data_IF_402606628634
#
_entry.id   IF_402606628634
#
_cell.length_a   1.000
_cell.length_b   1.000
_cell.length_c   1.000
_cell.angle_alpha   90.00
_cell.angle_beta   90.00
_cell.angle_gamma   90.00
#
_symmetry.space_group_name_H-M   'P 1'
#
loop_
_entity.id
_entity.type
_entity.pdbx_description
1 polymer ?
#
# COMPACT_ATOMS: atom_id res chain seq x y z
N UNK A 1 -17.64 6.94 42.44
CA UNK A 1 -16.41 5.91 41.45
C UNK A 1 -16.86 5.86 40.25
N UNK A 2 -18.39 5.94 40.15
CA UNK A 2 -18.62 5.60 38.59
C UNK A 2 -18.61 6.70 37.37
N UNK A 3 -19.00 8.03 38.17
CA UNK A 3 -18.26 9.33 37.37
C UNK A 3 -17.16 9.20 36.94
N UNK A 4 -16.19 8.97 37.68
CA UNK A 4 -14.26 9.08 37.55
C UNK A 4 -14.27 8.17 36.53
N UNK A 5 -14.79 6.84 36.24
CA UNK A 5 -14.96 5.72 35.46
C UNK A 5 -15.26 5.65 34.10
N UNK A 6 -16.32 6.96 34.41
CA UNK A 6 -16.75 7.41 32.88
C UNK A 6 -15.89 8.58 31.98
N UNK A 7 -15.16 9.25 32.70
CA UNK A 7 -14.31 10.16 32.41
C UNK A 7 -12.81 9.47 32.16
N UNK A 8 -12.45 8.85 32.80
CA UNK A 8 -11.58 8.45 31.64
C UNK A 8 -11.84 7.18 30.45
N UNK A 9 -13.19 6.67 30.38
CA UNK A 9 -13.57 5.65 29.34
C UNK A 9 -13.67 6.52 28.48
N UNK A 10 -14.04 8.30 28.87
CA UNK A 10 -14.54 9.36 27.19
C UNK A 10 -12.78 9.58 27.31
N UNK A 11 -11.97 10.01 28.12
CA UNK A 11 -10.61 10.37 27.91
C UNK A 11 -9.69 9.17 26.40
N UNK A 12 -9.80 7.75 27.45
CA UNK A 12 -9.24 6.69 25.97
C UNK A 12 -9.96 6.83 25.01
N UNK A 13 -11.78 6.96 24.92
CA UNK A 13 -12.00 7.11 23.61
C UNK A 13 -11.49 8.16 22.64
N UNK A 14 -11.06 9.17 23.35
CA UNK A 14 -11.23 10.32 22.58
C UNK A 14 -9.20 10.07 22.22
N UNK A 15 -8.58 10.32 23.00
CA UNK A 15 -7.39 9.76 22.33
C UNK A 15 -7.22 8.60 21.63
N UNK A 16 -8.11 7.73 21.55
CA UNK A 16 -8.07 6.27 20.22
C UNK A 16 -8.31 6.89 19.12
N UNK A 17 -9.55 8.02 18.89
CA UNK A 17 -9.89 8.94 17.72
C UNK A 17 -8.77 9.84 17.32
N UNK A 18 -8.37 10.62 18.47
CA UNK A 18 -7.30 11.45 18.13
C UNK A 18 -6.16 10.75 17.40
N UNK A 19 -5.47 9.74 17.80
CA UNK A 19 -4.32 8.44 16.88
C UNK A 19 -4.91 8.12 16.22
N UNK A 20 -5.76 7.93 15.67
CA UNK A 20 -6.90 6.77 14.61
C UNK A 20 -6.61 7.78 13.55
N UNK A 21 -7.35 8.98 13.34
CA UNK A 21 -7.60 10.29 12.50
C UNK A 21 -6.52 10.75 12.41
N UNK A 22 -5.42 10.65 12.85
CA UNK A 22 -3.82 11.96 12.85
C UNK A 22 -3.32 11.76 11.45
N UNK A 23 -3.26 12.50 10.83
CA UNK A 23 -2.84 12.40 9.74
C UNK A 23 -1.19 11.75 9.05
N UNK A 24 -1.36 10.98 8.39
CA UNK A 24 0.14 10.37 8.02
C UNK A 24 0.61 10.83 6.89
N UNK A 25 1.88 11.57 6.84
CA UNK A 25 2.10 12.23 6.01
C UNK A 25 3.64 11.71 5.73
N UNK A 26 3.69 10.68 5.02
CA UNK A 26 5.64 9.94 4.70
C UNK A 26 5.31 9.10 3.66
N UNK A 27 4.51 9.90 2.41
CA UNK A 27 5.00 9.73 1.29
C UNK A 27 5.74 10.58 0.44
N UNK A 28 6.57 9.67 -0.37
CA UNK A 28 8.18 9.57 -0.80
C UNK A 28 7.79 10.14 -2.42
N UNK A 29 6.55 10.25 -2.70
CA UNK A 29 6.01 11.27 -4.02
C UNK A 29 4.84 12.02 -3.53
N UNK A 30 4.35 13.20 -4.41
CA UNK A 30 3.25 13.63 -4.98
C UNK A 30 2.32 12.50 -5.68
N UNK A 31 2.01 11.44 -5.32
CA UNK A 31 1.41 10.55 -5.88
C UNK A 31 -0.01 10.90 -6.76
N UNK A 32 -0.39 11.93 -6.25
CA UNK A 32 -1.81 12.35 -7.44
C UNK A 32 -1.44 13.02 -8.11
N UNK A 33 0.01 14.38 -8.29
CA UNK A 33 0.37 14.47 -9.09
C UNK A 33 0.85 12.95 -10.38
N UNK A 34 1.41 12.70 -9.41
CA UNK A 34 2.29 11.31 -10.70
C UNK A 34 1.15 10.32 -11.42
N UNK A 35 -0.01 10.14 -10.77
CA UNK A 35 -1.22 9.70 -11.28
C UNK A 35 -1.95 9.74 -12.56
N UNK A 36 -2.17 11.65 -12.41
CA UNK A 36 -2.78 12.36 -13.00
C UNK A 36 -1.66 12.47 -14.51
N UNK A 37 -0.28 12.26 -14.23
CA UNK A 37 0.38 13.15 -15.30
C UNK A 37 0.20 12.35 -16.40
N UNK A 38 0.96 12.82 -17.64
CA UNK A 38 0.68 11.87 -19.12
C UNK A 38 2.23 10.86 -18.77
N UNK A 39 2.50 10.69 -18.42
CA UNK A 39 4.03 9.40 -18.55
C UNK A 39 3.45 8.50 -18.62
N UNK A 40 4.34 7.53 -19.38
CA UNK A 40 4.09 6.43 -19.77
C UNK A 40 3.67 5.53 -18.06
N UNK A 41 3.11 5.05 -17.95
CA UNK A 41 3.14 3.79 -16.48
C UNK A 41 2.80 2.48 -16.74
N UNK A 42 3.47 2.04 -16.37
CA UNK A 42 3.63 0.49 -16.00
C UNK A 42 2.78 -0.15 -14.72
N UNK A 43 1.55 -1.16 -14.91
CA UNK A 43 0.60 -1.19 -13.55
C UNK A 43 0.29 -2.98 -13.79
N UNK A 44 0.93 -3.66 -12.38
CA UNK A 44 0.41 -4.92 -12.03
C UNK A 44 -0.78 -4.78 -11.03
N UNK A 45 -1.88 -5.88 -10.91
CA UNK A 45 -2.57 -6.27 -10.12
C UNK A 45 -1.95 -6.90 -9.02
N UNK A 46 -2.51 -7.16 -7.51
CA UNK A 46 -2.21 -7.94 -6.57
C UNK A 46 -2.40 -9.82 -6.96
N UNK A 47 -1.20 -10.45 -6.93
CA UNK A 47 -1.14 -11.77 -6.44
C UNK A 47 -1.95 -12.16 -5.77
N UNK A 48 -2.39 -11.89 -4.37
CA UNK A 48 -2.66 -11.93 -3.27
C UNK A 48 -2.66 -11.13 -1.82
N UNK A 49 -3.74 -10.30 -1.30
CA UNK A 49 -3.49 -9.72 -0.55
C UNK A 49 -4.17 -10.49 1.19
N UNK A 50 -3.53 -9.74 1.98
CA UNK A 50 -4.10 -10.32 3.41
C UNK A 50 -4.72 -8.65 4.05
N UNK A 51 -5.35 -8.95 4.89
CA UNK A 51 -6.14 -7.63 5.82
C UNK A 51 -6.63 -8.63 7.13
N UNK A 52 -5.51 -8.26 7.89
CA UNK A 52 -5.43 -8.59 9.38
C UNK A 52 -4.94 -7.87 10.11
N UNK A 53 -5.37 -6.71 10.55
CA UNK A 53 -5.25 -5.47 11.09
C UNK A 53 -5.05 -5.56 12.80
N UNK A 54 -5.76 -6.62 13.19
CA UNK A 54 -5.82 -6.87 14.64
C UNK A 54 -4.60 -7.89 15.13
N UNK A 55 -3.88 -8.60 13.87
CA UNK A 55 -2.88 -9.49 14.24
C UNK A 55 -1.50 -9.01 14.95
N UNK A 56 -1.53 -7.51 14.52
CA UNK A 56 -0.47 -6.26 14.87
C UNK A 56 -0.05 -5.59 13.39
N UNK A 57 1.18 -5.36 13.62
CA UNK A 57 1.80 -4.57 12.53
C UNK A 57 2.27 -5.16 11.31
N UNK A 58 2.15 -4.79 9.95
CA UNK A 58 2.43 -5.48 9.06
C UNK A 58 1.63 -6.53 8.39
N UNK A 59 0.59 -6.90 9.16
CA UNK A 59 -0.49 -7.46 8.90
C UNK A 59 -1.49 -7.49 7.94
N UNK A 60 -1.59 -6.36 7.03
CA UNK A 60 -2.20 -5.60 6.24
C UNK A 60 -1.13 -5.43 4.72
N UNK A 61 -1.33 -6.16 3.67
CA UNK A 61 -0.32 -5.95 2.94
C UNK A 61 -0.67 -6.71 1.19
N UNK A 62 -0.10 -6.70 0.47
CA UNK A 62 -0.68 -7.12 -0.96
C UNK A 62 0.92 -7.97 -1.91
N UNK A 63 0.99 -8.96 -1.90
CA UNK A 63 1.46 -9.45 -2.68
C UNK A 63 1.75 -9.19 -4.61
N UNK A 64 2.94 -9.12 -5.13
CA UNK A 64 2.25 -8.64 -6.32
C UNK A 64 3.84 -9.33 -7.44
N UNK A 65 3.73 -9.57 -8.24
CA UNK A 65 4.16 -10.44 -9.22
C UNK A 65 4.50 -9.33 -10.29
N UNK A 66 6.08 -8.58 -10.48
CA UNK A 66 6.32 -7.87 -10.92
C UNK A 66 7.89 -8.26 -12.13
N UNK A 67 7.81 -7.26 -13.30
CA UNK A 67 8.55 -8.24 -14.16
C UNK A 67 10.21 -7.37 -13.35
N UNK A 68 11.10 -7.84 -13.98
CA UNK A 68 12.75 -7.66 -13.25
C UNK A 68 12.94 -6.52 -13.95
N UNK A 69 12.74 -6.21 -14.41
CA UNK A 69 12.79 -4.57 -15.45
C UNK A 69 12.44 -3.00 -14.66
N UNK A 70 11.70 -3.55 -13.74
CA UNK A 70 11.56 -3.18 -12.28
C UNK A 70 11.93 -2.75 -10.90
N UNK A 71 12.87 -3.97 -11.20
CA UNK A 71 13.49 -4.40 -9.55
C UNK A 71 14.75 -2.96 -9.45
N UNK A 72 14.81 -1.92 -10.30
CA UNK A 72 15.63 -0.51 -9.74
C UNK A 72 14.77 0.39 -9.97
N UNK A 73 13.15 0.39 -9.97
CA UNK A 73 12.61 1.87 -10.20
C UNK A 73 12.57 2.32 -8.69
N UNK A 74 12.72 3.79 -8.93
CA UNK A 74 13.26 4.33 -7.72
C UNK A 74 11.70 4.94 -6.78
N UNK A 75 10.69 4.56 -7.28
CA UNK A 75 9.73 4.53 -6.74
C UNK A 75 8.27 3.70 -7.47
N UNK A 76 7.36 3.33 -6.41
CA UNK A 76 5.97 3.14 -7.25
C UNK A 76 4.87 3.45 -6.59
N UNK A 77 3.76 3.53 -6.81
CA UNK A 77 2.56 4.17 -5.92
C UNK A 77 1.57 2.44 -5.93
N UNK A 78 1.44 2.42 -4.94
CA UNK A 78 0.70 1.51 -4.04
C UNK A 78 -0.88 1.89 -4.28
N UNK A 79 -1.93 1.76 -5.27
CA UNK A 79 -3.21 1.92 -4.75
C UNK A 79 -4.23 1.02 -4.81
N UNK A 80 -5.02 1.46 -3.68
CA UNK A 80 -6.11 0.62 -3.31
C UNK A 80 -7.74 1.51 -3.80
N UNK A 81 -7.94 0.55 -4.23
CA UNK A 81 -9.12 1.10 -5.50
C UNK A 81 -10.31 1.91 -4.74
N UNK A 82 -10.82 3.40 -4.69
CA UNK A 82 -11.14 3.82 -4.11
C UNK A 82 -10.97 4.22 -2.45
N UNK A 83 -9.92 3.74 -2.29
CA UNK A 83 -9.33 3.47 -0.72
C UNK A 83 -8.20 4.82 -0.38
N UNK A 84 -6.89 4.46 -1.01
CA UNK A 84 -5.91 4.96 -0.71
C UNK A 84 -4.47 4.80 -1.66
N UNK A 85 -3.92 5.94 -2.13
CA UNK A 85 -2.86 5.76 -3.35
C UNK A 85 -2.11 6.38 -2.26
N UNK A 86 -0.65 5.84 -2.39
CA UNK A 86 0.43 5.98 -1.29
C UNK A 86 2.02 5.63 -2.45
N UNK A 87 2.52 6.44 -2.16
CA UNK A 87 3.90 6.03 -2.64
C UNK A 87 5.42 5.55 -2.08
N UNK A 88 5.48 4.12 -2.12
CA UNK A 88 6.30 3.69 -1.49
C UNK A 88 8.10 3.46 -1.99
N UNK A 89 9.43 3.47 -1.88
CA UNK A 89 10.06 2.79 -2.36
C UNK A 89 10.10 1.23 -2.34
N UNK A 90 10.67 0.20 -3.58
CA UNK A 90 10.91 -0.50 -3.55
C UNK A 90 11.35 -1.09 -2.45
N UNK A 91 11.29 -2.05 -1.62
CA UNK A 91 12.31 -2.80 -0.90
C UNK A 91 11.67 -4.17 -0.98
N UNK A 92 12.68 -5.40 -0.12
CA UNK A 92 12.73 -6.72 0.36
C UNK A 92 12.04 -8.05 -0.93
N UNK A 93 12.44 -6.91 -1.92
CA UNK A 93 12.48 -8.26 -2.96
C UNK A 93 12.82 -10.17 -2.75
N UNK A 94 11.60 -10.89 -2.96
CA UNK A 94 12.30 -12.07 -2.88
C UNK A 94 11.24 -13.15 -3.94
N UNK A 95 12.26 -14.13 -4.25
CA UNK A 95 11.69 -15.33 -4.85
C UNK A 95 10.32 -16.27 -4.47
N UNK A 96 10.14 -15.82 -3.55
CA UNK A 96 8.73 -17.09 -2.68
C UNK A 96 8.25 -16.04 -1.67
N UNK A 97 7.06 -15.73 -1.58
CA UNK A 97 6.11 -15.22 -0.33
C UNK A 97 4.97 -15.89 -0.04
N UNK A 98 4.66 -16.85 1.00
CA UNK A 98 3.30 -17.35 1.52
C UNK A 98 3.06 -18.44 0.63
N UNK A 99 4.02 -19.41 -0.34
CA UNK A 99 3.99 -20.45 -1.28
C UNK A 99 3.60 -19.77 -2.58
N UNK A 100 3.70 -18.59 -2.42
CA UNK A 100 3.97 -17.82 -4.18
C UNK A 100 5.17 -17.52 -4.66
N UNK A 101 5.43 -18.27 -5.44
CA UNK A 101 6.76 -18.22 -6.32
C UNK A 101 6.35 -17.36 -7.60
N UNK A 102 8.07 -16.47 -7.66
CA UNK A 102 8.03 -15.93 -9.14
C UNK A 102 8.10 -16.76 -9.92
N UNK A 103 7.38 -16.33 -11.09
CA UNK A 103 7.37 -16.79 -12.40
C UNK A 103 9.05 -16.14 -13.16
N UNK A 104 9.55 -16.81 -14.10
CA UNK A 104 10.72 -16.31 -14.94
C UNK A 104 11.25 -15.03 -15.38
N UNK A 105 11.84 -14.30 -15.23
CA UNK A 105 12.01 -13.01 -15.04
C UNK A 105 11.48 -11.90 -14.52
N UNK A 106 10.36 -12.39 -13.56
CA UNK A 106 9.83 -12.23 -12.60
C UNK A 106 10.06 -12.01 -11.31
N UNK A 107 9.61 -11.41 -10.42
CA UNK A 107 9.82 -11.36 -8.72
C UNK A 107 9.04 -10.91 -8.11
N UNK A 108 8.41 -11.32 -6.55
CA UNK A 108 7.54 -10.86 -5.67
C UNK A 108 7.55 -9.39 -5.08
N UNK A 109 7.13 -8.60 -4.75
CA UNK A 109 6.99 -7.24 -4.03
C UNK A 109 5.98 -7.49 -3.07
N UNK A 110 6.38 -7.55 -2.22
CA UNK A 110 5.13 -7.87 -0.89
C UNK A 110 5.32 -6.06 -0.09
N UNK A 111 3.98 -5.33 -0.56
CA UNK A 111 3.63 -4.02 0.18
C UNK A 111 3.26 -4.12 1.57
N UNK A 112 2.96 -2.74 2.40
CA UNK A 112 2.09 -3.28 3.75
C UNK A 112 1.46 -1.64 3.55
N UNK A 113 -0.15 -1.95 4.33
CA UNK A 113 -0.10 -0.61 4.34
C UNK A 113 -0.51 -0.63 5.88
N UNK A 114 -0.12 0.30 6.46
CA UNK A 114 -0.28 0.76 7.74
C UNK A 114 -1.26 0.06 8.92
N UNK A 115 -1.09 -0.41 9.58
CA UNK A 115 -2.05 -0.88 10.32
C UNK A 115 -3.62 0.04 10.61
N UNK A 116 -2.67 1.18 11.27
CA UNK A 116 -3.87 2.40 11.81
C UNK A 116 -4.36 2.76 10.22
N UNK A 117 -3.85 3.41 9.16
CA UNK A 117 -4.54 3.25 8.09
C UNK A 117 -5.71 2.13 7.73
N UNK A 118 -5.37 0.87 7.45
CA UNK A 118 -6.39 -0.37 7.30
C UNK A 118 -7.25 0.20 8.51
N UNK A 119 -7.11 0.33 9.64
CA UNK A 119 -7.98 0.65 10.68
C UNK A 119 -9.27 1.26 10.42
N UNK A 120 -8.29 2.98 10.26
CA UNK A 120 -9.62 3.64 9.72
C UNK A 120 -9.96 3.61 8.16
N UNK A 121 -9.57 2.70 7.25
CA UNK A 121 -10.77 2.54 5.99
C UNK A 121 -11.19 1.24 6.15
N UNK A 122 -11.33 0.87 7.36
CA UNK A 122 -12.36 -0.48 7.81
C UNK A 122 -13.38 -0.12 8.33
N UNK A 123 -13.04 1.31 9.43
CA UNK A 123 -13.88 1.86 10.05
C UNK A 123 -14.84 2.84 9.39
N UNK A 124 -14.35 3.05 8.08
CA UNK A 124 -15.53 4.29 6.65
C UNK A 124 -16.06 3.14 5.80
N UNK A 125 -15.59 1.92 6.02
CA UNK A 125 -16.60 0.77 5.23
C UNK A 125 -15.76 -0.03 4.30
N UNK A 126 -14.03 0.36 3.61
CA UNK A 126 -13.54 0.23 3.08
C UNK A 126 -13.21 -1.40 3.21
N UNK A 127 -13.37 -2.36 3.56
CA UNK A 127 -12.88 -3.46 4.06
C UNK A 127 -12.93 -4.48 2.80
N UNK A 128 -14.26 -4.33 2.05
CA UNK A 128 -14.11 -5.05 0.75
C UNK A 128 -13.46 -4.57 -0.01
N UNK A 129 -12.57 -3.16 -0.63
CA UNK A 129 -12.28 -2.88 -1.24
C UNK A 129 -10.72 -3.22 -1.08
N UNK A 130 -10.15 -3.59 0.72
CA UNK A 130 -8.75 -3.56 1.02
C UNK A 130 -8.84 -5.34 1.20
N UNK A 131 -10.28 -6.03 1.10
CA UNK A 131 -9.66 -7.61 0.91
C UNK A 131 -10.11 -8.16 -0.51
N UNK A 132 -9.86 -7.56 -1.56
CA UNK A 132 -10.13 -7.55 -3.00
C UNK A 132 -8.68 -7.33 -3.64
N UNK A 133 -8.39 -8.58 -4.08
CA UNK A 133 -7.03 -8.53 -4.87
C UNK A 133 -7.14 -7.43 -6.06
N UNK A 134 -8.55 -7.61 -6.69
CA UNK A 134 -8.57 -6.68 -8.05
C UNK A 134 -8.27 -5.21 -7.31
N UNK A 135 -8.73 -5.11 -6.70
CA UNK A 135 -8.61 -3.28 -5.92
C UNK A 135 -7.28 -2.95 -6.01
N UNK A 136 -6.32 -4.05 -6.14
CA UNK A 136 -4.46 -3.51 -5.09
C UNK A 136 -3.79 -3.52 -6.68
N UNK A 137 -3.14 -2.53 -6.94
CA UNK A 137 -2.40 -2.10 -8.41
C UNK A 137 -1.29 -1.36 -7.53
N UNK A 138 -0.14 -1.86 -7.74
CA UNK A 138 1.04 -1.15 -8.30
C UNK A 138 0.83 -0.44 -9.50
N UNK A 139 1.69 0.85 -9.47
CA UNK A 139 1.91 1.56 -10.64
C UNK A 139 3.53 2.32 -10.67
N UNK A 140 3.89 1.66 -11.66
CA UNK A 140 5.13 2.22 -11.84
C UNK A 140 5.54 3.15 -12.74
N UNK A 141 6.91 3.93 -12.68
CA UNK A 141 7.56 4.86 -13.84
C UNK A 141 8.02 4.03 -14.77
N UNK A 142 8.16 3.81 -16.08
CA UNK A 142 8.44 3.95 -17.28
C UNK A 142 10.15 3.61 -17.00
N UNK A 143 10.35 2.08 -17.23
CA UNK A 143 11.87 1.81 -16.82
C UNK A 143 13.34 2.84 -17.25
N UNK A 144 14.31 2.87 -16.35
CA UNK A 144 15.65 4.05 -16.94
C UNK A 144 15.59 3.88 -18.59
N UNK A 145 15.70 2.80 -18.89
CA UNK A 145 16.09 2.01 -20.34
C UNK A 145 15.42 2.44 -21.68
N UNK A 146 14.11 2.38 -21.29
CA UNK A 146 13.18 2.83 -22.53
C UNK A 146 13.21 4.60 -22.22
N UNK A 147 14.00 5.28 -21.71
CA UNK A 147 13.68 6.58 -21.65
C UNK A 147 15.49 6.94 -22.22
N UNK A 148 15.99 6.50 -22.08
CA UNK A 148 17.37 6.67 -22.63
C UNK A 148 16.83 6.63 -24.84
N UNK A 149 16.26 5.76 -24.75
CA UNK A 149 16.22 5.34 -25.92
C UNK A 149 15.14 6.08 -26.90
N UNK A 150 13.87 6.71 -26.12
CA UNK A 150 13.11 8.04 -26.57
C UNK A 150 13.40 9.31 -26.21
N UNK A 151 14.91 9.43 -26.36
CA UNK A 151 15.24 10.82 -26.36
C UNK A 151 16.67 10.92 -27.34
N UNK A 152 16.78 10.22 -28.19
CA UNK A 152 17.67 10.34 -29.40
C UNK A 152 17.13 10.20 -30.06
#
# INVERSE_FOLDING_TARGET
MRRKIIYVLILLLSLSVITLWWPVNDSECDSEAFLKSKTKKFQVQATKVVVQPWLGEHQVYGVFMVPDEYKQTPFFILTVKGAISECSRPFGYRQNFDDIFAEAGTHLVRNYIRTRIALRLILQGFYFQLNDKQSWTLTFPQPKADREEMAE
#
